data_IF_126700405610
#
_entry.id   IF_126700405610
#
_cell.length_a   1.000
_cell.length_b   1.000
_cell.length_c   1.000
_cell.angle_alpha   90.00
_cell.angle_beta   90.00
_cell.angle_gamma   90.00
#
_symmetry.space_group_name_H-M   'P 1'
#
loop_
_entity.id
_entity.type
_entity.pdbx_description
1 polymer ?
#
# COMPACT_ATOMS: atom_id res chain seq x y z
N UNK A 1 -14.82 -16.98 0.51
CA UNK A 1 -15.93 -16.40 1.16
C UNK A 1 -15.64 -14.69 1.93
N UNK A 2 -16.94 -14.06 1.70
CA UNK A 2 -16.56 -12.68 1.91
C UNK A 2 -16.34 -12.63 3.44
N UNK A 3 -15.89 -11.78 4.00
CA UNK A 3 -15.62 -11.41 5.45
C UNK A 3 -15.93 -10.26 5.82
N UNK A 4 -16.18 -9.87 6.98
CA UNK A 4 -16.43 -8.66 8.03
C UNK A 4 -15.12 -7.59 7.76
N UNK A 5 -15.47 -6.43 7.18
CA UNK A 5 -14.58 -5.60 7.05
C UNK A 5 -13.89 -4.85 8.56
N UNK A 6 -14.67 -5.31 9.54
CA UNK A 6 -14.72 -4.66 11.05
C UNK A 6 -13.77 -5.67 11.68
N UNK A 7 -14.33 -7.02 11.88
CA UNK A 7 -14.16 -7.90 12.59
C UNK A 7 -13.40 -9.50 11.98
N UNK A 8 -13.47 -9.20 11.07
CA UNK A 8 -12.77 -10.73 9.79
C UNK A 8 -13.22 -11.64 10.16
N UNK A 9 -14.25 -12.04 10.75
CA UNK A 9 -14.85 -12.84 11.00
C UNK A 9 -15.69 -13.17 9.15
N UNK A 10 -15.65 -14.74 8.79
CA UNK A 10 -16.43 -14.88 7.55
C UNK A 10 -17.76 -14.75 7.60
N UNK A 11 -18.35 -14.28 6.94
CA UNK A 11 -19.71 -14.09 6.49
C UNK A 11 -20.40 -14.46 5.27
N UNK A 12 -21.40 -15.35 4.95
CA UNK A 12 -21.96 -15.87 3.95
C UNK A 12 -22.37 -14.79 2.80
N UNK A 13 -23.05 -13.79 2.62
CA UNK A 13 -23.38 -12.79 1.95
C UNK A 13 -22.80 -11.28 2.69
N UNK A 14 -22.87 -10.32 1.88
CA UNK A 14 -22.61 -8.71 2.25
C UNK A 14 -24.15 -7.72 2.19
N UNK A 15 -24.39 -8.22 1.14
CA UNK A 15 -25.63 -7.84 1.34
C UNK A 15 -26.78 -8.41 0.06
N UNK A 16 -27.96 -7.91 0.60
CA UNK A 16 -29.43 -8.63 -0.30
C UNK A 16 -29.79 -8.09 -1.04
N UNK A 17 -30.17 -8.39 -2.46
CA UNK A 17 -30.54 -7.48 -3.29
C UNK A 17 -31.93 -8.18 -3.50
N UNK A 18 -32.83 -6.85 -3.58
CA UNK A 18 -34.19 -7.42 -3.48
C UNK A 18 -34.84 -7.41 -5.28
N UNK A 19 -35.69 -7.72 -5.76
CA UNK A 19 -36.01 -8.04 -7.39
C UNK A 19 -36.90 -6.83 -7.67
N UNK A 20 -37.68 -6.51 -6.45
CA UNK A 20 -39.02 -5.39 -6.74
C UNK A 20 -38.56 -4.05 -7.18
N UNK A 21 -37.72 -3.78 -6.65
CA UNK A 21 -36.78 -2.35 -6.68
C UNK A 21 -35.40 -2.00 -6.95
N UNK A 22 -34.56 -2.77 -7.19
CA UNK A 22 -33.08 -2.85 -6.89
C UNK A 22 -32.67 -2.44 -5.78
N UNK A 23 -33.25 -2.11 -4.42
CA UNK A 23 -32.55 -1.96 -3.62
C UNK A 23 -31.95 -3.04 -3.01
N UNK A 24 -30.95 -2.47 -2.26
CA UNK A 24 -29.83 -3.57 -1.32
C UNK A 24 -29.99 -3.35 -0.16
N UNK A 25 -29.59 -3.89 0.59
CA UNK A 25 -29.41 -4.13 1.92
C UNK A 25 -28.27 -5.06 2.25
N UNK A 26 -27.43 -3.71 3.51
CA UNK A 26 -26.29 -4.83 3.76
C UNK A 26 -26.59 -5.98 5.12
N UNK A 27 -25.99 -6.63 4.83
CA UNK A 27 -26.07 -8.13 5.96
C UNK A 27 -25.27 -7.37 7.18
N UNK A 28 -25.74 -8.08 8.32
CA UNK A 28 -25.37 -7.89 9.70
C UNK A 28 -24.30 -8.94 9.91
N UNK A 29 -23.24 -8.39 10.64
CA UNK A 29 -22.35 -9.67 11.00
C UNK A 29 -22.66 -10.06 12.21
N UNK A 30 -22.97 -11.45 12.81
CA UNK A 30 -23.28 -12.14 13.49
C UNK A 30 -21.95 -12.16 14.76
N UNK A 31 -21.18 -11.64 14.25
CA UNK A 31 -19.52 -11.52 15.83
C UNK A 31 -19.71 -10.11 16.08
N UNK A 32 -19.66 -9.25 15.29
CA UNK A 32 -19.55 -7.53 15.75
C UNK A 32 -21.27 -7.11 15.84
N UNK A 33 -21.74 -7.72 15.46
CA UNK A 33 -23.64 -7.11 15.46
C UNK A 33 -23.43 -5.50 14.69
N UNK A 34 -22.40 -5.21 13.93
CA UNK A 34 -22.40 -4.29 12.68
C UNK A 34 -22.81 -4.38 11.46
N UNK A 35 -22.65 -3.61 10.73
CA UNK A 35 -22.95 -3.92 9.12
C UNK A 35 -21.27 -4.74 8.66
N UNK A 36 -21.37 -6.01 7.59
CA UNK A 36 -20.94 -6.53 7.35
C UNK A 36 -19.70 -5.86 6.64
N UNK A 37 -20.20 -4.77 5.39
CA UNK A 37 -19.49 -4.37 4.89
C UNK A 37 -19.93 -2.55 4.03
N UNK A 38 -20.13 -1.92 4.70
CA UNK A 38 -20.63 -0.80 4.54
C UNK A 38 -20.12 0.18 3.31
N UNK A 39 -18.64 -0.41 2.66
CA UNK A 39 -18.33 -0.08 1.46
C UNK A 39 -19.00 -0.64 0.15
N UNK A 40 -19.56 -1.51 -0.18
CA UNK A 40 -20.38 -1.88 -0.83
C UNK A 40 -20.73 -0.89 -1.41
N UNK A 41 -21.69 0.06 -0.81
CA UNK A 41 -22.73 1.48 -1.15
C UNK A 41 -21.73 2.44 -1.01
N UNK A 42 -20.40 2.66 -1.23
CA UNK A 42 -19.70 3.67 -1.28
C UNK A 42 -19.04 3.85 -2.68
N UNK A 43 -18.89 4.88 -3.35
CA UNK A 43 -18.19 5.47 -4.75
C UNK A 43 -17.03 5.22 -4.56
N UNK A 44 -16.39 5.12 -6.15
CA UNK A 44 -15.00 4.79 -6.22
C UNK A 44 -14.03 6.30 -5.87
N UNK A 45 -14.66 7.34 -5.34
CA UNK A 45 -13.72 7.95 -4.78
C UNK A 45 -13.98 8.46 -3.38
N UNK A 46 -14.66 8.12 -2.61
CA UNK A 46 -14.97 7.59 -1.15
C UNK A 46 -13.78 6.46 -1.43
N UNK A 47 -13.97 5.41 -2.00
CA UNK A 47 -12.85 4.21 -1.46
C UNK A 47 -11.11 4.73 -2.02
N UNK A 48 -11.08 5.64 -2.31
CA UNK A 48 -9.77 6.03 -3.10
C UNK A 48 -9.03 6.95 -1.83
N UNK A 49 -10.01 7.80 -1.45
CA UNK A 49 -9.69 8.41 -0.27
C UNK A 49 -9.38 8.00 0.71
N UNK A 50 -10.03 7.00 1.16
CA UNK A 50 -10.39 6.16 2.31
C UNK A 50 -9.30 5.85 2.31
N UNK A 51 -8.43 4.71 1.07
CA UNK A 51 -7.41 3.51 0.70
C UNK A 51 -5.84 4.68 0.79
N UNK A 52 -6.26 6.37 0.41
CA UNK A 52 -5.19 6.57 0.74
C UNK A 52 -4.78 7.61 2.17
N UNK A 53 -5.83 7.33 3.05
CA UNK A 53 -5.64 7.43 4.43
C UNK A 53 -5.53 6.67 5.51
N UNK A 54 -4.99 4.96 4.54
CA UNK A 54 -5.04 4.34 5.26
C UNK A 54 -5.80 3.56 6.23
N UNK A 55 -6.95 3.60 5.44
CA UNK A 55 -8.17 3.28 6.70
C UNK A 55 -8.30 1.88 6.37
N UNK A 56 -8.17 0.36 7.80
CA UNK A 56 -8.27 -0.73 7.81
C UNK A 56 -9.47 -0.95 7.08
N UNK A 57 -10.46 -0.88 6.99
CA UNK A 57 -11.62 -1.23 6.43
C UNK A 57 -11.92 -1.41 5.04
N UNK A 58 -11.83 -0.37 4.09
CA UNK A 58 -11.48 -0.03 2.86
C UNK A 58 -10.15 -1.70 2.26
N UNK A 59 -9.47 -1.38 2.82
CA UNK A 59 -8.59 -2.58 2.24
C UNK A 59 -9.38 -4.08 2.40
N UNK A 60 -9.91 -4.38 3.35
CA UNK A 60 -10.72 -5.36 3.90
C UNK A 60 -11.86 -5.75 2.41
N UNK A 61 -12.32 -4.81 2.37
CA UNK A 61 -13.20 -4.19 0.73
C UNK A 61 -12.80 -4.93 0.19
N UNK A 62 -11.31 -4.37 -0.43
CA UNK A 62 -11.18 -4.29 -1.91
C UNK A 62 -10.24 -5.63 -1.85
N UNK A 63 -9.21 -6.40 -0.67
CA UNK A 63 -8.72 -7.49 -1.26
C UNK A 63 -9.92 -8.61 -0.64
N UNK A 64 -10.96 -8.44 -0.23
CA UNK A 64 -11.73 -10.11 0.68
C UNK A 64 -12.93 -9.89 -0.01
N UNK A 65 -13.71 -8.64 -0.05
CA UNK A 65 -14.76 -8.76 -0.68
C UNK A 65 -15.22 -8.11 -1.82
N UNK A 66 -14.31 -7.26 -2.48
CA UNK A 66 -14.82 -7.04 -3.83
C UNK A 66 -15.07 -8.32 -5.27
N UNK A 67 -15.99 -8.08 -5.56
CA UNK A 67 -17.21 -8.70 -6.82
C UNK A 67 -17.38 -10.14 -5.69
N UNK A 68 -17.58 -10.03 -4.28
CA UNK A 68 -18.65 -10.88 -3.95
C UNK A 68 -20.33 -10.94 -4.69
N UNK A 69 -20.94 -11.97 -4.62
CA UNK A 69 -22.07 -12.18 -5.16
C UNK A 69 -23.08 -11.61 -4.48
N UNK A 70 -24.33 -11.04 -4.54
CA UNK A 70 -25.19 -10.84 -3.66
C UNK A 70 -26.05 -12.03 -3.09
N UNK A 71 -26.49 -11.82 -1.97
CA UNK A 71 -27.54 -12.93 -1.91
C UNK A 71 -29.00 -12.05 -2.69
N UNK A 72 -29.69 -13.25 -3.79
CA UNK A 72 -31.07 -13.11 -4.46
C UNK A 72 -32.15 -13.39 -3.12
N UNK A 73 -33.14 -12.54 -3.21
CA UNK A 73 -34.19 -13.02 -2.38
C UNK A 73 -34.97 -13.87 -3.14
N UNK A 74 -35.73 -15.00 -2.96
CA UNK A 74 -36.69 -15.97 -3.67
C UNK A 74 -35.76 -17.07 -4.73
N UNK A 75 -34.59 -17.47 -4.33
CA UNK A 75 -33.88 -18.33 -4.83
C UNK A 75 -33.76 -19.62 -3.51
N UNK A 76 -34.70 -20.72 -3.96
CA UNK A 76 -34.28 -21.58 -3.18
C UNK A 76 -32.99 -22.46 -2.95
N UNK A 77 -31.88 -22.86 -2.29
CA UNK A 77 -30.56 -23.16 -2.36
C UNK A 77 -30.06 -23.86 -3.05
N UNK A 78 -31.05 -24.56 -4.39
CA UNK A 78 -30.56 -25.42 -5.58
C UNK A 78 -30.11 -25.28 -6.68
N UNK A 79 -29.71 -24.09 -6.94
CA UNK A 79 -29.12 -23.28 -7.75
C UNK A 79 -27.43 -22.84 -7.68
N UNK A 80 -26.97 -23.35 -6.74
CA UNK A 80 -25.82 -23.16 -5.40
C UNK A 80 -24.40 -23.91 -6.15
N UNK A 81 -24.75 -24.24 -7.83
CA UNK A 81 -23.67 -25.35 -8.48
C UNK A 81 -23.16 -24.57 -9.64
N UNK A 82 -23.36 -23.29 -9.37
CA UNK A 82 -22.73 -21.62 -10.65
C UNK A 82 -21.20 -21.94 -10.24
N UNK A 83 -20.46 -22.56 -11.37
CA UNK A 83 -18.93 -22.29 -11.23
C UNK A 83 -18.90 -20.45 -10.84
N UNK A 84 -18.12 -20.74 -9.08
CA UNK A 84 -17.32 -19.89 -8.86
C UNK A 84 -16.71 -18.85 -9.79
N UNK A 85 -15.78 -18.09 -10.55
CA UNK A 85 -15.02 -18.20 -10.96
C UNK A 85 -13.61 -17.96 -10.38
N UNK A 86 -13.04 -18.60 -11.01
CA UNK A 86 -11.69 -18.64 -9.93
C UNK A 86 -10.79 -17.46 -9.34
N UNK A 87 -11.44 -16.69 -8.40
CA UNK A 87 -11.43 -15.54 -7.80
C UNK A 87 -9.84 -15.28 -7.66
N UNK A 88 -9.05 -16.30 -7.85
CA UNK A 88 -7.00 -16.01 -8.14
C UNK A 88 -6.94 -15.22 -9.65
N UNK A 89 -7.90 -16.01 -11.02
CA UNK A 89 -7.44 -14.89 -11.90
C UNK A 89 -7.86 -13.70 -11.79
N UNK A 90 -9.08 -13.27 -11.47
CA UNK A 90 -9.08 -11.66 -11.19
C UNK A 90 -8.05 -11.10 -9.96
N UNK A 91 -7.65 -11.65 -9.26
CA UNK A 91 -6.40 -10.95 -8.69
C UNK A 91 -5.55 -10.46 -9.44
N UNK A 92 -5.09 -11.71 -10.53
CA UNK A 92 -3.61 -11.58 -11.03
C UNK A 92 -4.50 -10.81 -12.38
N UNK A 93 -5.27 -10.27 -13.05
CA UNK A 93 -6.05 -9.82 -13.70
C UNK A 93 -5.57 -8.23 -12.86
N UNK A 94 -6.63 -7.93 -11.94
CA UNK A 94 -6.36 -6.66 -11.22
C UNK A 94 -4.90 -6.21 -11.06
N UNK A 95 -3.57 -7.45 -11.00
CA UNK A 95 -2.17 -6.95 -10.17
C UNK A 95 -1.75 -6.30 -12.05
N UNK A 96 -2.12 -6.90 -13.25
CA UNK A 96 -1.74 -6.68 -14.19
C UNK A 96 -2.15 -5.59 -14.69
N UNK A 97 -3.60 -5.14 -14.35
CA UNK A 97 -4.20 -3.45 -14.84
C UNK A 97 -3.51 -2.45 -13.86
N UNK A 98 -3.56 -2.95 -13.22
CA UNK A 98 -2.58 -1.57 -11.70
C UNK A 98 -1.59 -1.59 -11.88
N UNK A 99 -0.55 -2.29 -12.06
CA UNK A 99 0.75 -2.50 -12.03
C UNK A 99 1.40 -1.39 -12.86
N UNK A 100 0.88 -1.95 -14.24
CA UNK A 100 1.86 -0.53 -15.07
C UNK A 100 1.61 0.75 -14.95
N UNK A 101 -0.03 1.28 -14.52
CA UNK A 101 -0.18 2.87 -14.66
C UNK A 101 0.69 3.28 -13.27
N UNK A 102 0.79 2.58 -11.76
CA UNK A 102 1.18 3.24 -10.56
C UNK A 102 2.74 3.03 -10.82
N UNK A 103 3.16 1.96 -11.63
CA UNK A 103 5.00 2.11 -12.06
C UNK A 103 5.23 3.52 -12.78
N UNK A 104 4.60 3.71 -14.12
CA UNK A 104 4.22 4.83 -14.95
C UNK A 104 4.69 6.11 -14.28
N UNK A 105 3.36 6.39 -13.42
CA UNK A 105 3.52 7.33 -12.43
C UNK A 105 4.58 7.14 -11.64
N UNK A 106 5.67 6.41 -10.51
CA UNK A 106 6.44 6.54 -9.86
C UNK A 106 7.61 7.08 -10.95
N UNK A 107 7.83 6.56 -12.04
CA UNK A 107 8.76 6.71 -13.20
C UNK A 107 8.63 8.00 -13.79
N UNK A 108 7.69 8.77 -14.00
CA UNK A 108 7.55 9.92 -14.57
C UNK A 108 7.44 10.54 -13.21
N UNK A 109 7.63 10.56 -12.10
CA UNK A 109 7.91 11.65 -10.68
C UNK A 109 9.07 11.48 -10.51
N UNK A 110 9.82 10.63 -10.75
CA UNK A 110 11.13 10.03 -10.77
C UNK A 110 11.88 11.12 -11.69
N UNK A 111 11.79 10.72 -12.74
CA UNK A 111 12.31 11.56 -13.99
C UNK A 111 11.93 13.09 -14.12
N UNK A 112 10.72 13.41 -13.42
CA UNK A 112 10.90 15.16 -13.41
C UNK A 112 11.29 15.54 -12.49
N UNK A 113 11.86 14.62 -10.76
CA UNK A 113 12.53 15.43 -9.94
C UNK A 113 13.71 15.55 -10.20
N UNK A 114 14.50 14.84 -11.38
CA UNK A 114 15.97 14.14 -11.23
C UNK A 114 16.18 15.30 -12.87
N UNK A 115 16.62 16.71 -12.28
CA UNK A 115 16.60 17.80 -13.89
C UNK A 115 17.90 17.50 -14.72
N UNK A 116 19.28 16.74 -14.04
CA UNK A 116 19.89 16.14 -14.68
C UNK A 116 20.02 14.91 -15.69
N UNK A 117 18.90 14.49 -15.09
CA UNK A 117 18.70 13.07 -16.20
C UNK A 117 17.78 13.75 -17.90
N UNK A 118 18.70 13.39 -18.84
CA UNK A 118 18.41 13.63 -19.96
C UNK A 118 17.15 13.28 -20.54
N UNK A 119 16.55 13.84 -21.43
CA UNK A 119 15.22 13.36 -22.05
C UNK A 119 14.84 11.78 -22.31
N UNK A 120 16.44 11.14 -23.49
CA UNK A 120 16.08 10.23 -23.50
C UNK A 120 16.36 8.97 -22.51
N UNK A 121 16.83 9.12 -21.66
CA UNK A 121 17.26 8.17 -20.25
C UNK A 121 15.99 7.73 -19.54
N UNK A 122 14.60 8.63 -19.51
CA UNK A 122 13.17 8.06 -19.62
C UNK A 122 12.87 6.45 -19.40
N UNK A 123 13.81 5.72 -20.50
CA UNK A 123 13.14 4.24 -20.34
C UNK A 123 14.16 3.96 -19.58
N UNK A 124 15.04 4.20 -19.44
CA UNK A 124 16.12 3.57 -18.29
C UNK A 124 15.46 3.75 -16.93
N UNK A 125 15.04 4.93 -16.34
CA UNK A 125 14.29 5.42 -15.21
C UNK A 125 13.07 4.70 -15.07
N UNK A 126 12.10 4.02 -16.20
CA UNK A 126 10.96 3.10 -16.25
C UNK A 126 11.31 2.10 -15.82
N UNK A 127 12.81 1.28 -16.45
CA UNK A 127 13.10 -0.31 -16.33
C UNK A 127 13.71 -0.47 -15.33
N UNK A 128 14.35 0.99 -14.33
CA UNK A 128 14.38 0.70 -13.38
C UNK A 128 13.32 1.06 -11.82
N UNK A 129 12.27 1.72 -12.66
CA UNK A 129 11.62 1.74 -11.13
C UNK A 129 10.66 0.27 -11.76
N UNK A 130 10.17 -0.48 -12.94
CA UNK A 130 10.12 -1.78 -12.84
C UNK A 130 10.71 -2.81 -12.53
N UNK A 131 12.06 -2.29 -12.46
CA UNK A 131 12.79 -3.98 -11.26
C UNK A 131 12.57 -3.98 -10.04
N UNK A 132 13.13 -2.34 -9.62
CA UNK A 132 12.31 -2.23 -7.93
C UNK A 132 11.49 -2.57 -7.23
N UNK A 133 10.36 -2.01 -8.26
CA UNK A 133 9.30 -2.46 -7.43
C UNK A 133 8.86 -4.16 -7.84
N UNK A 134 9.18 -4.91 -8.87
CA UNK A 134 9.20 -6.32 -9.14
C UNK A 134 10.36 -7.08 -7.99
N UNK A 135 11.38 -6.33 -7.37
CA UNK A 135 11.94 -7.23 -6.88
C UNK A 135 11.75 -7.02 -5.38
N UNK A 136 11.14 -5.38 -4.98
CA UNK A 136 10.53 -5.64 -3.69
C UNK A 136 9.61 -6.23 -3.13
N UNK A 137 8.55 -6.61 -4.44
CA UNK A 137 7.46 -7.03 -4.34
C UNK A 137 7.12 -8.96 -3.78
N UNK A 138 8.66 -9.20 -4.81
CA UNK A 138 9.02 -10.53 -4.68
C UNK A 138 9.39 -10.63 -3.17
N UNK A 139 10.56 -9.63 -3.09
CA UNK A 139 10.66 -9.83 -1.47
C UNK A 139 9.98 -10.07 -0.16
N UNK A 140 9.00 -9.40 -0.66
CA UNK A 140 7.80 -8.81 0.72
C UNK A 140 7.13 -10.25 0.42
N UNK A 141 6.63 -10.65 -0.56
CA UNK A 141 5.75 -12.00 -0.93
C UNK A 141 6.65 -13.33 -0.55
N UNK A 142 7.73 -13.50 -0.86
CA UNK A 142 9.15 -14.31 -0.01
C UNK A 142 8.74 -14.45 1.54
N UNK A 143 9.03 -12.87 2.22
CA UNK A 143 8.96 -12.61 3.47
C UNK A 143 7.79 -13.26 3.95
N UNK A 144 6.05 -12.33 3.49
CA UNK A 144 5.42 -13.19 3.64
C UNK A 144 4.89 -13.80 3.99
N UNK A 145 5.03 -15.18 3.08
CA UNK A 145 5.09 -16.48 3.26
C UNK A 145 5.88 -17.39 3.87
N UNK A 146 7.01 -17.26 4.10
CA UNK A 146 8.19 -17.32 5.17
C UNK A 146 7.30 -17.15 6.84
N UNK A 147 7.18 -16.01 6.85
CA UNK A 147 6.57 -15.39 8.19
C UNK A 147 5.03 -16.57 8.15
N UNK A 148 3.89 -16.54 7.52
CA UNK A 148 3.21 -17.44 7.82
C UNK A 148 3.44 -18.65 7.62
N UNK A 149 4.30 -19.62 7.58
CA UNK A 149 4.96 -20.83 7.73
C UNK A 149 5.81 -20.87 8.94
N UNK A 150 6.69 -19.82 9.52
CA UNK A 150 7.48 -20.02 10.83
C UNK A 150 5.99 -19.49 11.76
N UNK A 151 4.74 -19.00 11.73
CA UNK A 151 3.76 -18.76 13.01
C UNK A 151 3.10 -20.14 12.63
N UNK A 152 2.80 -20.98 11.69
CA UNK A 152 1.82 -22.20 11.55
C UNK A 152 3.36 -23.29 12.57
N UNK A 153 4.12 -23.19 11.84
CA UNK A 153 5.41 -24.30 13.06
C UNK A 153 5.37 -23.94 14.47
N UNK A 154 5.27 -22.63 14.56
CA UNK A 154 5.45 -21.92 16.14
C UNK A 154 4.19 -22.73 16.73
N UNK A 155 2.83 -22.34 15.91
CA UNK A 155 1.61 -22.79 16.59
C UNK A 155 1.73 -24.45 16.66
N UNK A 156 2.24 -25.41 15.78
CA UNK A 156 2.49 -26.80 16.07
C UNK A 156 3.24 -27.14 16.99
N UNK A 157 4.48 -26.52 17.74
CA UNK A 157 5.48 -26.71 17.82
C UNK A 157 5.19 -26.39 19.65
N UNK A 158 4.14 -25.29 20.03
CA UNK A 158 3.99 -24.92 21.06
C UNK A 158 2.63 -25.37 21.07
N UNK A 159 1.61 -26.23 20.55
CA UNK A 159 0.35 -26.59 20.81
C UNK A 159 -1.03 -25.66 21.40
N UNK A 160 -0.67 -24.62 20.72
CA UNK A 160 -1.26 -23.55 20.34
C UNK A 160 -3.19 -24.22 20.25
N UNK A 161 -4.18 -23.64 20.45
CA UNK A 161 -5.31 -23.50 19.98
C UNK A 161 -5.55 -22.62 18.79
N UNK A 162 -5.97 -23.44 17.47
CA UNK A 162 -6.40 -22.55 16.50
C UNK A 162 -7.48 -21.72 16.25
N UNK A 163 -7.33 -20.31 16.46
CA UNK A 163 -8.69 -19.01 16.67
C UNK A 163 -9.26 -18.80 15.13
N UNK A 164 -10.28 -20.28 15.37
CA UNK A 164 -10.94 -20.18 13.69
C UNK A 164 -11.96 -19.23 13.86
N UNK A 165 -11.42 -17.80 14.53
CA UNK A 165 -12.18 -16.40 14.04
C UNK A 165 -11.38 -15.54 13.36
N UNK A 166 -10.31 -15.95 12.44
CA UNK A 166 -10.07 -14.94 11.36
C UNK A 166 -10.28 -15.34 10.15
N UNK A 167 -11.53 -15.22 9.56
CA UNK A 167 -11.77 -15.19 7.86
C UNK A 167 -10.49 -14.86 6.75
N UNK A 168 -9.31 -14.09 7.54
CA UNK A 168 -8.19 -13.70 6.54
C UNK A 168 -7.21 -14.53 6.47
N UNK A 169 -7.01 -15.00 6.69
CA UNK A 169 -6.21 -16.40 7.09
C UNK A 169 -6.40 -17.47 5.98
N UNK A 170 -7.77 -17.67 6.08
CA UNK A 170 -8.43 -18.99 5.55
C UNK A 170 -8.27 -18.52 3.98
N UNK A 171 -8.43 -17.33 3.56
CA UNK A 171 -8.61 -16.58 2.43
C UNK A 171 -7.40 -15.74 1.42
N UNK A 172 -6.07 -15.82 2.35
CA UNK A 172 -4.99 -15.63 1.92
C UNK A 172 -4.55 -16.30 0.42
N UNK A 173 -4.36 -14.98 -0.23
CA UNK A 173 -3.46 -15.94 -2.06
C UNK A 173 -2.32 -14.94 -2.31
N UNK A 174 -1.56 -15.53 -2.44
CA UNK A 174 -0.29 -14.76 -2.99
C UNK A 174 -0.72 -13.70 -3.88
N UNK A 175 -1.18 -13.28 -4.91
CA UNK A 175 -1.72 -11.80 -5.25
C UNK A 175 -2.40 -10.94 -4.45
N UNK A 176 -2.71 -11.39 -3.44
CA UNK A 176 -3.23 -9.88 -2.27
C UNK A 176 -2.43 -9.09 -1.95
N UNK A 177 -0.82 -9.67 -1.87
CA UNK A 177 0.54 -8.90 -0.67
C UNK A 177 0.68 -8.24 -2.10
N UNK A 178 0.82 -8.57 -3.42
CA UNK A 178 1.06 -7.39 -4.89
C UNK A 178 -0.17 -6.20 -4.74
N UNK A 179 -1.24 -6.70 -4.38
CA UNK A 179 -2.12 -6.03 -4.63
C UNK A 179 -2.44 -4.80 -2.91
N UNK A 180 -1.93 -5.21 -2.00
CA UNK A 180 -1.98 -5.10 -0.83
C UNK A 180 -0.56 -3.74 -0.97
N UNK A 181 0.48 -3.68 -1.50
CA UNK A 181 1.79 -3.02 -1.69
C UNK A 181 1.15 -1.66 -2.92
N UNK A 182 0.47 -1.95 -3.82
CA UNK A 182 -0.20 -1.25 -4.95
C UNK A 182 -0.88 -0.43 -4.34
N UNK A 183 -1.99 -1.06 -3.78
CA UNK A 183 -2.89 0.14 -2.58
C UNK A 183 -2.11 0.84 -1.56
N UNK A 184 -1.39 0.45 -0.81
CA UNK A 184 -0.46 1.21 -0.08
C UNK A 184 0.82 2.05 -1.03
N UNK A 185 1.17 2.11 -2.01
CA UNK A 185 1.79 2.81 -2.70
C UNK A 185 0.64 4.40 -3.22
N UNK A 186 -0.23 4.26 -2.81
CA UNK A 186 -1.17 5.27 -3.70
C UNK A 186 -0.87 6.26 -2.50
N UNK A 187 -0.69 6.48 -1.69
CA UNK A 187 -0.08 7.37 -0.13
C UNK A 187 1.27 7.85 -0.57
N UNK A 188 1.82 7.09 -1.00
CA UNK A 188 3.25 7.77 -1.24
C UNK A 188 2.92 8.37 -2.74
N UNK A 189 2.53 8.04 -3.66
CA UNK A 189 2.45 8.64 -4.74
C UNK A 189 1.64 9.85 -4.36
N UNK A 190 0.52 9.74 -4.20
CA UNK A 190 -0.55 10.81 -3.83
C UNK A 190 0.27 12.11 -2.78
N UNK A 191 1.32 11.30 -1.90
CA UNK A 191 1.99 12.76 -1.49
C UNK A 191 3.45 13.21 -2.10
N UNK A 192 4.16 12.29 -3.14
CA UNK A 192 4.77 12.68 -3.89
C UNK A 192 3.80 13.88 -5.48
N UNK A 193 3.03 13.16 -5.67
CA UNK A 193 2.62 14.62 -6.28
C UNK A 193 1.97 15.75 -5.75
N UNK A 194 1.12 15.93 -4.30
CA UNK A 194 1.70 17.15 -3.90
C UNK A 194 2.80 17.92 -3.34
N UNK A 195 3.85 16.88 -3.30
CA UNK A 195 5.48 17.68 -3.34
C UNK A 195 5.57 18.45 -4.72
N UNK A 196 5.21 17.57 -6.03
CA UNK A 196 5.82 18.20 -7.19
C UNK A 196 5.03 19.24 -7.60
N UNK A 197 3.28 19.50 -7.20
CA UNK A 197 2.76 20.61 -7.37
C UNK A 197 2.90 21.94 -6.38
N UNK A 198 3.52 21.57 -5.51
CA UNK A 198 3.97 22.52 -4.44
C UNK A 198 5.42 23.21 -4.70
N UNK A 199 6.52 22.17 -4.88
CA UNK A 199 7.87 22.65 -5.71
C UNK A 199 7.74 24.18 -6.41
N UNK A 200 7.97 25.09 -5.94
CA UNK A 200 7.67 25.92 -7.11
C UNK A 200 9.01 26.15 -7.33
N UNK A 201 8.76 26.55 -8.71
CA UNK A 201 10.03 27.11 -9.76
C UNK A 201 11.12 27.91 -9.14
N UNK A 202 12.28 27.55 -8.23
CA UNK A 202 13.70 28.24 -7.81
C UNK A 202 13.69 28.98 -9.21
N UNK A 203 13.47 30.23 -9.61
CA UNK A 203 14.36 31.00 -9.95
C UNK A 203 15.79 31.16 -9.38
N UNK A 204 16.91 31.01 -10.18
CA UNK A 204 18.33 30.69 -9.96
C UNK A 204 18.86 32.06 -9.61
N UNK A 205 17.56 33.26 -9.64
CA UNK A 205 18.11 34.61 -9.16
C UNK A 205 17.37 34.94 -8.22
N UNK A 206 18.16 35.86 -7.32
CA UNK A 206 17.07 36.04 -6.07
C UNK A 206 16.64 35.14 -4.85
N UNK A 207 17.32 34.90 -3.89
CA UNK A 207 17.02 35.39 -2.03
C UNK A 207 17.70 35.21 -1.33
N UNK A 208 18.07 36.02 -0.75
CA UNK A 208 19.37 35.65 0.25
C UNK A 208 18.82 34.48 0.99
N UNK A 209 19.90 33.98 2.11
CA UNK A 209 19.26 32.98 2.78
C UNK A 209 18.33 33.75 4.21
N UNK A 210 17.11 33.37 3.78
CA UNK A 210 15.90 33.69 4.45
C UNK A 210 16.55 33.04 6.19
N UNK A 211 16.53 33.54 6.91
CA UNK A 211 16.94 33.48 8.32
C UNK A 211 15.86 32.45 9.01
N UNK A 212 16.04 31.31 9.55
CA UNK A 212 15.31 30.44 10.09
C UNK A 212 14.21 31.01 11.12
N UNK A 213 13.22 31.15 10.85
CA UNK A 213 12.58 31.95 11.72
C UNK A 213 11.02 32.94 11.07
N UNK A 214 11.74 33.83 10.43
CA UNK A 214 11.26 34.80 9.46
C UNK A 214 9.69 34.58 9.59
N UNK A 215 8.96 35.29 10.12
CA UNK A 215 7.24 35.06 10.01
C UNK A 215 6.68 34.29 11.39
N UNK A 216 7.61 33.92 12.33
CA UNK A 216 7.22 33.20 13.32
C UNK A 216 6.94 34.92 15.10
N UNK A 217 6.13 34.81 15.61
CA UNK A 217 6.40 35.28 17.29
C UNK A 217 7.70 35.50 17.51
N UNK A 218 8.24 36.53 17.98
CA UNK A 218 9.73 36.72 18.44
C UNK A 218 10.07 36.20 19.06
N UNK A 219 9.50 35.51 19.94
CA UNK A 219 9.62 34.14 21.77
C UNK A 219 9.77 33.07 21.08
N UNK A 220 9.36 32.37 19.72
CA UNK A 220 9.20 31.38 19.35
C UNK A 220 10.52 31.09 18.45
N UNK A 221 11.21 31.99 17.69
CA UNK A 221 12.28 31.82 17.01
C UNK A 221 13.70 32.45 17.73
N UNK A 222 13.72 32.73 18.70
CA UNK A 222 15.08 32.74 19.77
C UNK A 222 14.82 31.67 20.29
N UNK A 223 14.04 30.41 20.50
CA UNK A 223 13.80 28.63 21.32
C UNK A 223 14.87 28.12 20.46
N UNK A 224 16.05 27.79 21.05
CA UNK A 224 17.18 27.53 20.67
C UNK A 224 16.92 25.79 20.04
N UNK A 225 15.90 25.13 20.63
CA UNK A 225 15.07 24.30 20.36
C UNK A 225 14.24 24.11 18.85
N UNK A 226 13.53 25.42 18.85
CA UNK A 226 12.63 25.37 17.57
C UNK A 226 13.82 26.12 16.37
N UNK A 227 14.84 27.46 16.60
CA UNK A 227 15.45 26.94 15.44
C UNK A 227 16.08 25.74 14.57
N UNK A 228 16.56 24.73 15.75
CA UNK A 228 17.23 23.80 15.61
C UNK A 228 15.91 22.12 14.89
N UNK A 229 14.96 22.71 15.54
CA UNK A 229 14.46 21.38 14.87
C UNK A 229 14.02 22.45 13.25
N UNK A 230 13.41 23.97 13.13
CA UNK A 230 13.54 25.12 11.63
C UNK A 230 14.49 24.46 11.18
N UNK A 231 15.72 24.47 11.37
CA UNK A 231 17.16 23.71 10.55
C UNK A 231 17.15 22.73 9.90
N UNK A 232 16.19 21.51 11.03
CA UNK A 232 16.43 20.35 10.23
C UNK A 232 15.20 20.24 9.50
N UNK A 233 14.33 21.11 9.50
CA UNK A 233 13.19 20.82 8.29
C UNK A 233 13.54 21.77 7.04
N UNK A 234 14.26 22.38 7.09
CA UNK A 234 14.76 23.32 6.33
C UNK A 234 15.03 22.30 4.81
N UNK A 235 14.61 22.75 3.49
CA UNK A 235 14.95 21.59 2.63
C UNK A 235 16.57 21.77 1.81
N UNK A 236 17.35 22.29 2.24
CA UNK A 236 19.07 21.88 2.14
C UNK A 236 19.28 20.67 2.94
N UNK A 237 18.47 20.26 3.97
CA UNK A 237 18.71 18.83 4.39
C UNK A 237 18.05 18.25 4.80
N UNK A 238 16.94 17.95 4.65
CA UNK A 238 15.63 16.96 4.11
C UNK A 238 15.42 16.61 3.49
N UNK A 239 15.61 15.43 2.48
CA UNK A 239 15.19 15.13 1.38
C UNK A 239 13.69 14.50 1.56
N UNK A 240 12.69 15.60 1.66
CA UNK A 240 11.54 14.99 1.81
C UNK A 240 10.84 14.33 0.51
N UNK A 241 11.34 13.67 -0.11
CA UNK A 241 11.00 13.30 -1.65
C UNK A 241 11.83 12.03 -1.35
N UNK A 242 13.05 11.49 -0.80
CA UNK A 242 14.00 10.47 0.00
C UNK A 242 12.32 10.36 0.83
N UNK A 243 12.00 10.72 1.60
CA UNK A 243 11.19 10.37 3.32
C UNK A 243 9.87 9.79 2.52
N UNK A 244 9.51 10.77 1.82
CA UNK A 244 8.04 10.13 1.32
C UNK A 244 8.23 8.29 0.64
N UNK A 245 9.02 8.55 -0.19
CA UNK A 245 9.39 7.11 -0.59
C UNK A 245 10.05 6.05 0.07
N UNK A 246 10.92 6.28 1.23
CA UNK A 246 11.87 5.25 1.82
C UNK A 246 10.73 5.41 3.41
N UNK A 247 10.45 6.16 3.98
CA UNK A 247 9.87 6.34 5.43
C UNK A 247 8.41 6.43 5.19
N UNK A 248 8.14 6.73 4.55
CA UNK A 248 6.27 6.76 4.38
C UNK A 248 5.78 5.56 3.75
N UNK A 249 6.60 5.62 2.50
CA UNK A 249 6.18 4.57 1.13
C UNK A 249 6.51 2.86 2.38
N UNK A 250 7.53 2.65 3.05
CA UNK A 250 7.29 1.27 4.46
C UNK A 250 6.40 1.61 4.89
N UNK A 251 6.34 2.62 5.58
CA UNK A 251 5.35 2.10 7.02
C UNK A 251 3.23 2.31 6.04
N UNK A 252 3.18 2.76 5.07
CA UNK A 252 2.12 1.96 4.84
C UNK A 252 1.87 0.85 4.13
N UNK A 253 2.56 0.43 3.16
CA UNK A 253 3.35 -0.99 2.87
C UNK A 253 3.31 -1.83 4.00
N UNK A 254 4.26 -1.92 5.44
CA UNK A 254 3.49 -2.37 6.42
C UNK A 254 1.97 -2.10 7.22
N UNK A 255 1.34 -1.26 7.05
CA UNK A 255 0.06 -1.79 7.90
C UNK A 255 -0.60 -1.98 7.02
N UNK A 256 -0.58 -1.94 5.46
CA UNK A 256 -1.55 -2.38 4.55
C UNK A 256 -1.19 -4.26 4.78
N UNK A 257 0.18 -4.43 5.02
CA UNK A 257 0.47 -6.06 5.18
C UNK A 257 -0.29 -6.17 6.17
N UNK A 258 -0.01 -5.68 7.27
CA UNK A 258 -0.81 -6.08 8.68
C UNK A 258 -2.28 -6.11 8.44
N UNK A 259 -3.03 -5.27 7.61
CA UNK A 259 -4.39 -5.71 7.30
C UNK A 259 -4.56 -6.78 6.79
N UNK A 260 -3.47 -7.49 5.73
CA UNK A 260 -3.81 -8.57 4.88
C UNK A 260 -3.19 -10.06 5.95
N UNK A 261 -2.29 -9.75 6.48
CA UNK A 261 -1.64 -10.50 7.29
C UNK A 261 -2.26 -11.42 9.06
N UNK A 262 -2.85 -9.95 9.52
CA UNK A 262 -3.42 -9.78 10.52
C UNK A 262 -2.54 -9.81 11.56
N UNK A 263 -0.99 -9.91 11.50
CA UNK A 263 -0.46 -10.27 12.60
C UNK A 263 0.51 -9.01 13.33
N UNK A 264 1.05 -8.81 14.57
CA UNK A 264 1.61 -8.08 14.89
C UNK A 264 2.67 -7.34 14.00
N UNK A 265 2.26 -5.80 14.26
CA UNK A 265 3.09 -4.72 13.47
C UNK A 265 4.71 -5.10 13.12
N UNK A 266 5.62 -5.52 14.37
CA UNK A 266 6.60 -5.54 14.10
C UNK A 266 7.03 -6.54 12.86
N UNK A 267 5.75 -7.88 12.84
CA UNK A 267 6.08 -8.89 11.97
C UNK A 267 6.32 -8.11 10.59
N UNK A 268 5.49 -7.55 10.23
CA UNK A 268 5.01 -6.50 8.76
C UNK A 268 6.24 -5.94 8.55
N UNK A 269 6.65 -5.27 9.33
CA UNK A 269 7.78 -4.47 9.36
C UNK A 269 9.36 -4.93 9.11
N UNK A 270 9.52 -6.05 9.51
CA UNK A 270 10.49 -6.91 9.12
C UNK A 270 10.78 -7.74 8.12
N UNK A 271 9.18 -8.00 7.13
CA UNK A 271 8.86 -8.00 6.01
C UNK A 271 9.05 -7.49 5.05
N UNK A 272 8.77 -5.96 5.12
CA UNK A 272 9.05 -4.43 4.33
C UNK A 272 10.65 -4.83 4.75
N UNK A 273 11.22 -4.77 5.57
CA UNK A 273 13.00 -4.34 6.16
C UNK A 273 13.47 -5.53 4.61
N UNK A 274 13.06 -6.65 4.69
CA UNK A 274 13.52 -7.92 3.72
C UNK A 274 13.32 -7.45 2.87
N UNK A 275 11.89 -7.28 2.24
CA UNK A 275 11.82 -6.58 0.81
C UNK A 275 12.88 -5.47 0.39
N UNK A 276 12.84 -4.25 1.45
CA UNK A 276 14.12 -3.33 0.82
C UNK A 276 15.30 -3.43 1.11
N UNK A 277 16.15 -4.91 1.92
CA UNK A 277 17.21 -5.35 1.87
C UNK A 277 17.26 -5.78 0.52
N UNK A 278 16.39 -6.69 -0.35
CA UNK A 278 16.24 -7.72 -1.31
C UNK A 278 16.63 -6.46 -2.15
N UNK A 279 15.88 -5.59 -2.67
CA UNK A 279 15.87 -4.16 -4.07
C UNK A 279 17.09 -3.88 -3.55
N UNK A 280 17.59 -3.43 -2.23
CA UNK A 280 19.15 -2.90 -2.17
C UNK A 280 20.06 -3.41 -3.00
N UNK A 281 20.27 -5.25 -2.05
CA UNK A 281 20.67 -6.11 -3.01
C UNK A 281 21.03 -6.39 -4.49
N UNK A 282 19.53 -6.16 -5.47
CA UNK A 282 19.43 -6.38 -6.80
C UNK A 282 20.22 -4.90 -6.83
N UNK A 283 20.22 -3.70 -6.76
CA UNK A 283 20.33 -2.16 -7.07
C UNK A 283 22.19 -2.46 -7.15
N UNK A 284 22.68 -2.84 -6.18
CA UNK A 284 24.02 -3.18 -6.03
C UNK A 284 24.87 -4.22 -7.20
N UNK A 285 23.73 -5.14 -7.25
CA UNK A 285 23.80 -6.24 -8.83
C UNK A 285 23.90 -5.63 -9.74
N UNK A 286 22.68 -4.95 -10.11
CA UNK A 286 23.24 -4.38 -10.97
C UNK A 286 23.80 -3.39 -11.73
N UNK A 287 24.36 -2.32 -10.68
CA UNK A 287 25.31 -1.48 -10.57
C UNK A 287 26.63 -1.86 -10.92
N UNK A 288 27.35 -3.48 -10.36
CA UNK A 288 28.25 -3.82 -11.12
C UNK A 288 28.18 -4.45 -12.20
N UNK A 289 26.92 -4.77 -12.83
CA UNK A 289 27.16 -5.89 -13.84
C UNK A 289 27.04 -4.42 -14.98
N UNK A 290 26.54 -3.52 -14.33
CA UNK A 290 26.23 -2.65 -16.13
C UNK A 290 27.03 -1.42 -15.76
N UNK A 291 28.31 -1.34 -14.99
CA UNK A 291 29.09 0.01 -14.20
C UNK A 291 28.22 1.33 -14.83
N UNK A 292 27.01 1.18 -14.30
CA UNK A 292 25.86 2.50 -14.47
C UNK A 292 25.45 2.39 -12.93
N UNK A 293 25.61 3.68 -12.79
CA UNK A 293 25.28 4.25 -11.33
C UNK A 293 24.17 4.71 -10.82
N UNK A 294 22.69 4.41 -12.08
CA UNK A 294 21.42 5.06 -12.42
C UNK A 294 20.27 4.61 -11.06
N UNK A 295 21.29 3.49 -10.57
CA UNK A 295 20.01 2.43 -9.40
C UNK A 295 20.57 3.25 -8.03
N UNK A 296 21.57 3.64 -7.74
CA UNK A 296 22.50 3.78 -6.32
C UNK A 296 21.53 5.09 -5.84
N UNK A 297 20.98 6.07 -7.04
CA UNK A 297 20.80 7.46 -6.28
C UNK A 297 19.50 7.19 -5.53
N UNK A 298 18.28 6.66 -5.39
CA UNK A 298 17.23 6.30 -4.96
C UNK A 298 17.32 5.05 -3.95
N UNK A 299 18.48 4.46 -3.98
CA UNK A 299 19.05 3.62 -2.97
C UNK A 299 19.19 3.96 -1.29
N UNK A 300 19.18 3.72 -0.31
CA UNK A 300 19.83 3.64 1.13
C UNK A 300 20.95 4.04 0.91
N UNK A 301 21.58 4.76 1.51
CA UNK A 301 23.17 4.92 1.04
C UNK A 301 23.73 3.53 1.94
#
# INVERSE_FOLDING_TARGET
MPICTQCTCPVSYLYTVYQSMNNLRLEQCSNCLGFADPYVEHDALTLLLDLILLKREVYRHLLFNRGSEPRHMGQTSADDTRQRPSRSKDNWALVVKLGPSLILVDAVIRWRDNKDVPNHAFPQVLAACFLDTLVFHLGVTLASILLLKSMDWFRTTFNRPYSSKLGTRTEFRIPLVSLTLFYSSLTKLFLLLLLAIWRSPMSPTAVSPVEPGTGLPYHIAQHELARSTLALLDESHFDRAWVIRNVLGGMSAGFGLRVLLDCHPVLTTLAVLFGWCSKSLAAQSVDCLTGMSITLEYSIP
#
